data_IF_024867266387
#
_entry.id   IF_024867266387
#
_cell.length_a   1.000
_cell.length_b   1.000
_cell.length_c   1.000
_cell.angle_alpha   90.00
_cell.angle_beta   90.00
_cell.angle_gamma   90.00
#
_symmetry.space_group_name_H-M   'P 1'
#
loop_
_entity.id
_entity.type
_entity.pdbx_description
1 polymer ?
#
# COMPACT_ATOMS: atom_id res chain seq x y z
N UNK A 1 22.41 17.31 16.48
CA UNK A 1 21.08 17.26 16.52
C UNK A 1 20.41 16.68 16.00
N UNK A 2 19.95 16.43 14.64
CA UNK A 2 19.11 16.36 13.64
C UNK A 2 19.35 14.90 13.26
N UNK A 3 19.86 14.26 13.45
CA UNK A 3 20.31 12.95 13.15
C UNK A 3 20.06 11.89 13.77
N UNK A 4 19.66 12.50 15.26
CA UNK A 4 18.92 11.60 16.52
C UNK A 4 17.24 11.51 16.36
N UNK A 5 17.09 12.59 15.87
CA UNK A 5 15.41 12.65 15.77
C UNK A 5 15.03 11.47 14.27
N UNK A 6 15.13 11.25 13.53
CA UNK A 6 15.09 9.82 12.42
C UNK A 6 14.59 8.57 12.96
N UNK A 7 15.63 8.54 13.89
CA UNK A 7 15.35 6.87 14.73
C UNK A 7 14.28 6.79 15.48
N UNK A 8 13.91 7.87 16.00
CA UNK A 8 12.92 7.51 16.96
C UNK A 8 11.09 7.45 16.71
N UNK A 9 10.99 7.76 15.84
CA UNK A 9 9.84 7.94 14.81
C UNK A 9 8.56 6.88 14.90
N UNK A 10 9.35 5.73 14.45
CA UNK A 10 8.72 4.46 15.13
C UNK A 10 7.92 3.89 16.45
N UNK A 11 8.99 4.61 17.37
CA UNK A 11 8.64 4.32 18.37
C UNK A 11 7.93 5.36 19.77
N UNK A 12 7.62 6.80 18.70
CA UNK A 12 7.41 7.61 19.43
C UNK A 12 5.53 7.21 19.24
N UNK A 13 5.23 6.96 18.18
CA UNK A 13 4.29 6.89 17.99
C UNK A 13 3.31 6.22 18.96
N UNK A 14 3.78 4.67 19.39
CA UNK A 14 3.13 4.03 20.60
C UNK A 14 3.56 4.44 21.64
N UNK A 15 4.06 5.42 21.80
CA UNK A 15 4.35 5.89 23.24
C UNK A 15 3.42 7.03 24.14
N UNK A 16 2.77 6.92 25.01
CA UNK A 16 1.71 7.15 25.58
C UNK A 16 2.03 8.57 26.06
N UNK A 17 3.82 8.74 26.90
CA UNK A 17 4.11 9.39 27.48
C UNK A 17 5.10 10.65 27.08
N UNK A 18 5.03 10.80 25.70
CA UNK A 18 6.27 11.68 25.11
C UNK A 18 4.88 13.12 24.57
N UNK A 19 5.93 14.07 24.82
CA UNK A 19 4.76 15.37 24.58
C UNK A 19 6.57 16.58 24.05
N UNK A 20 5.75 17.30 23.02
CA UNK A 20 7.02 17.93 22.32
C UNK A 20 6.27 19.18 23.15
N UNK A 21 7.65 20.09 23.66
CA UNK A 21 7.49 21.65 23.90
C UNK A 21 6.74 22.13 22.92
N UNK A 22 6.78 22.31 21.39
CA UNK A 22 6.53 22.99 20.35
C UNK A 22 6.77 21.95 19.08
N UNK A 23 5.36 21.18 18.72
CA UNK A 23 5.22 20.50 17.53
C UNK A 23 5.10 21.72 16.40
N UNK A 24 5.90 21.63 14.60
CA UNK A 24 5.13 22.47 14.04
C UNK A 24 4.76 21.69 13.37
N UNK A 25 5.54 20.59 12.88
CA UNK A 25 5.18 20.28 11.60
C UNK A 25 4.72 18.15 11.87
N UNK A 26 3.52 17.66 11.77
CA UNK A 26 4.02 16.04 11.55
C UNK A 26 3.96 15.56 9.99
N UNK A 27 4.85 14.63 9.63
CA UNK A 27 4.81 14.04 8.28
C UNK A 27 4.63 12.40 8.74
N UNK A 28 3.31 12.38 8.07
CA UNK A 28 3.20 10.75 8.01
C UNK A 28 2.96 10.06 6.62
N UNK A 29 3.77 9.43 6.39
CA UNK A 29 4.09 8.48 5.56
C UNK A 29 2.95 6.82 5.80
N UNK A 30 2.64 6.57 4.61
CA UNK A 30 2.20 5.03 4.50
C UNK A 30 0.89 5.61 5.29
N UNK A 31 0.08 6.24 4.81
CA UNK A 31 -1.11 7.45 5.84
C UNK A 31 -2.23 6.17 6.12
N UNK A 32 -1.99 4.98 5.55
CA UNK A 32 -3.16 3.79 5.39
C UNK A 32 -2.56 3.18 6.44
N UNK A 33 -1.87 3.18 6.78
CA UNK A 33 -1.03 1.96 8.22
C UNK A 33 -1.32 2.97 9.58
N UNK A 34 -2.41 4.12 9.52
CA UNK A 34 -2.08 4.93 10.75
C UNK A 34 -3.76 5.04 11.02
N UNK A 35 -4.83 4.61 11.78
CA UNK A 35 -5.98 4.96 12.31
C UNK A 35 -6.30 6.49 12.52
N UNK A 36 -7.46 6.84 12.28
CA UNK A 36 -7.82 8.14 12.51
C UNK A 36 -7.78 8.42 14.01
N UNK A 37 -7.41 7.44 15.06
CA UNK A 37 -7.41 8.08 16.34
C UNK A 37 -5.74 8.15 16.99
N UNK A 38 -5.22 7.64 15.59
CA UNK A 38 -3.69 7.53 16.23
C UNK A 38 -3.22 9.05 15.43
N UNK A 39 -3.90 9.26 14.42
CA UNK A 39 -3.48 10.79 13.69
C UNK A 39 -3.57 11.87 14.68
N UNK A 40 -4.60 12.17 15.39
CA UNK A 40 -5.24 12.56 16.28
C UNK A 40 -4.51 12.36 17.40
N UNK A 41 -4.03 11.76 17.48
CA UNK A 41 -3.27 10.93 19.39
C UNK A 41 -1.47 12.11 18.95
N UNK A 42 -1.46 12.04 17.87
CA UNK A 42 0.08 12.69 17.17
C UNK A 42 -0.43 14.40 17.07
N UNK A 43 -1.39 14.85 16.88
CA UNK A 43 -1.49 16.23 17.21
C UNK A 43 -1.49 16.70 18.37
N UNK A 44 -1.96 15.79 19.07
CA UNK A 44 -2.85 16.10 20.82
C UNK A 44 -1.06 16.07 21.68
N UNK A 45 0.29 15.73 21.10
CA UNK A 45 1.35 15.39 21.39
C UNK A 45 1.88 16.75 22.00
N UNK A 46 1.68 17.63 21.16
CA UNK A 46 1.66 19.14 21.34
C UNK A 46 1.53 19.88 22.31
N UNK A 47 2.62 19.91 23.32
CA UNK A 47 2.17 21.20 24.27
C UNK A 47 1.91 22.80 24.25
N UNK A 48 2.22 23.24 22.72
CA UNK A 48 1.68 24.23 22.58
C UNK A 48 0.13 24.61 21.79
N UNK A 49 -0.32 25.79 22.27
CA UNK A 49 -1.82 26.19 22.07
C UNK A 49 -2.14 26.01 20.27
N UNK A 50 -1.10 26.18 19.97
CA UNK A 50 -1.03 26.42 17.88
C UNK A 50 -1.00 24.91 17.72
N UNK A 51 -1.91 24.44 16.84
CA UNK A 51 -1.74 23.07 16.16
C UNK A 51 -0.78 23.08 15.13
N UNK A 52 0.35 21.97 15.17
CA UNK A 52 1.12 21.18 14.35
C UNK A 52 0.62 21.35 12.66
N UNK A 53 1.04 21.96 11.88
CA UNK A 53 0.71 21.16 10.34
C UNK A 53 1.29 19.73 9.78
N UNK A 54 0.30 19.19 9.41
CA UNK A 54 0.44 17.74 9.06
C UNK A 54 0.18 17.36 7.32
N UNK A 55 1.08 16.94 7.60
CA UNK A 55 1.61 16.54 5.78
C UNK A 55 1.52 14.66 5.77
N UNK A 56 0.49 14.46 5.20
CA UNK A 56 0.03 13.42 5.00
C UNK A 56 0.47 12.58 3.26
N UNK A 57 1.00 11.35 3.61
CA UNK A 57 1.59 10.52 2.56
C UNK A 57 0.80 9.33 2.37
N UNK A 58 0.79 9.07 1.07
CA UNK A 58 0.07 7.24 0.45
C UNK A 58 0.89 7.62 -0.82
N UNK A 59 1.62 5.97 -0.86
CA UNK A 59 1.41 5.45 -2.04
C UNK A 59 1.19 4.32 -2.67
N UNK A 60 -0.61 4.91 -2.39
CA UNK A 60 -1.93 4.24 -2.33
C UNK A 60 -2.06 5.25 -2.83
N UNK A 61 -2.91 5.59 -4.24
CA UNK A 61 -3.87 6.80 -4.61
C UNK A 61 -5.29 6.49 -4.25
N UNK A 62 -5.58 7.32 -3.12
CA UNK A 62 -6.75 7.70 -2.90
C UNK A 62 -7.79 7.71 -4.51
N UNK A 63 -8.57 7.49 -5.05
CA UNK A 63 -9.43 7.63 -6.19
C UNK A 63 -9.88 9.07 -5.76
N UNK A 64 -9.43 9.92 -7.00
CA UNK A 64 -9.76 11.70 -6.87
C UNK A 64 -10.93 11.46 -6.48
N UNK A 65 -12.33 11.39 -7.13
CA UNK A 65 -13.27 10.86 -6.23
C UNK A 65 -13.66 10.96 -4.91
N UNK A 66 -12.87 9.81 -4.25
CA UNK A 66 -12.98 9.64 -2.56
C UNK A 66 -12.33 10.31 -2.11
N UNK A 67 -11.12 11.05 -2.13
CA UNK A 67 -10.51 11.99 -1.70
C UNK A 67 -11.05 13.68 -1.96
N UNK A 68 -12.25 13.57 -2.43
CA UNK A 68 -12.47 14.51 -2.64
C UNK A 68 -13.78 15.16 -1.68
N UNK A 69 -13.86 13.67 -1.36
CA UNK A 69 -15.31 13.49 -0.61
C UNK A 69 -14.85 13.18 1.13
N UNK A 70 -13.93 12.65 1.35
CA UNK A 70 -12.89 12.17 2.55
C UNK A 70 -11.95 13.65 3.02
N UNK A 71 -11.42 13.98 2.16
CA UNK A 71 -10.62 15.01 2.35
C UNK A 71 -11.03 16.35 2.25
N UNK A 72 -11.94 16.61 2.35
CA UNK A 72 -12.26 18.27 1.81
C UNK A 72 -11.44 18.88 2.54
N UNK A 73 -11.44 19.22 3.97
CA UNK A 73 -10.52 19.59 4.36
C UNK A 73 -8.84 20.25 4.09
N UNK A 74 -8.95 19.29 3.65
CA UNK A 74 -7.19 19.17 2.81
C UNK A 74 -6.59 19.51 1.79
N UNK A 75 -5.91 20.31 1.70
CA UNK A 75 -4.99 20.23 0.06
C UNK A 75 -4.39 19.09 -0.51
N UNK A 76 -4.90 18.88 -1.26
CA UNK A 76 -4.32 17.98 -2.06
C UNK A 76 -2.88 18.06 -3.10
N UNK A 77 -1.62 17.67 -3.14
CA UNK A 77 -1.07 17.56 -3.64
C UNK A 77 -0.49 16.40 -4.37
N UNK A 78 -0.63 16.32 -5.85
CA UNK A 78 -0.76 14.93 -6.71
C UNK A 78 0.52 14.83 -7.29
N UNK A 79 1.15 13.71 -7.31
CA UNK A 79 2.25 13.27 -8.07
C UNK A 79 1.93 12.37 -8.98
N UNK A 80 2.00 12.48 -10.30
CA UNK A 80 1.67 12.02 -11.28
C UNK A 80 2.67 11.30 -11.98
N UNK A 81 3.77 12.18 -12.37
CA UNK A 81 5.38 11.87 -12.95
C UNK A 81 5.83 10.93 -11.97
N UNK A 82 6.61 9.86 -13.10
CA UNK A 82 8.00 9.30 -12.29
C UNK A 82 8.91 9.44 -12.38
N UNK A 83 9.75 8.95 -11.27
CA UNK A 83 11.04 9.53 -10.69
C UNK A 83 12.21 9.79 -12.76
N UNK A 84 13.20 10.69 -12.48
CA UNK A 84 13.73 10.25 -13.84
C UNK A 84 14.32 9.62 -13.87
N UNK A 85 14.54 8.55 -15.02
CA UNK A 85 15.34 7.63 -15.52
C UNK A 85 14.66 6.14 -14.64
N UNK A 86 13.33 6.44 -14.54
CA UNK A 86 12.60 5.04 -13.99
C UNK A 86 11.41 4.88 -15.03
N UNK A 87 11.96 3.06 -15.50
CA UNK A 87 10.87 2.86 -16.56
C UNK A 87 10.06 2.62 -15.82
N UNK A 88 8.73 2.64 -16.62
CA UNK A 88 7.29 1.87 -16.07
C UNK A 88 7.81 -0.16 -16.01
N UNK A 89 7.14 -0.62 -15.07
CA UNK A 89 7.51 -2.09 -14.96
C UNK A 89 6.18 -2.75 -15.23
N UNK A 90 7.04 -3.59 -16.65
CA UNK A 90 5.82 -4.76 -17.61
C UNK A 90 5.21 -5.65 -16.75
N UNK A 91 3.74 -5.89 -16.56
CA UNK A 91 3.23 -6.77 -16.02
C UNK A 91 3.04 -7.82 -17.07
N UNK A 92 2.96 -9.02 -16.56
CA UNK A 92 2.43 -10.13 -17.37
C UNK A 92 1.18 -11.24 -15.94
N UNK A 93 0.47 -11.62 -16.83
CA UNK A 93 -0.01 -12.38 -15.88
C UNK A 93 -0.04 -14.47 -16.93
N UNK A 94 0.63 -14.94 -16.21
CA UNK A 94 0.50 -16.92 -15.96
C UNK A 94 0.16 -17.44 -15.13
N UNK A 95 -0.60 -18.81 -15.81
CA UNK A 95 -0.92 -19.94 -14.90
C UNK A 95 0.71 -20.32 -13.89
N UNK A 96 0.21 -21.06 -12.61
CA UNK A 96 1.33 -21.05 -12.29
C UNK A 96 1.72 -22.71 -12.92
N UNK A 97 1.13 -23.61 -13.57
CA UNK A 97 1.64 -24.42 -14.71
C UNK A 97 3.42 -23.94 -15.55
N UNK A 98 3.54 -22.66 -15.71
CA UNK A 98 4.74 -21.81 -16.15
C UNK A 98 5.64 -21.51 -15.32
N UNK A 99 5.50 -22.01 -14.10
CA UNK A 99 6.72 -21.77 -12.84
C UNK A 99 8.06 -22.11 -13.88
N UNK A 100 8.19 -23.36 -13.61
CA UNK A 100 9.34 -23.98 -14.76
C UNK A 100 9.92 -23.25 -15.57
N UNK A 101 8.77 -22.57 -17.10
CA UNK A 101 9.62 -21.74 -17.67
C UNK A 101 9.63 -20.65 -17.25
N UNK A 102 9.53 -19.59 -15.79
CA UNK A 102 9.92 -18.52 -15.51
C UNK A 102 11.46 -18.78 -15.17
N UNK A 103 11.31 -20.33 -14.14
CA UNK A 103 12.72 -20.68 -13.65
C UNK A 103 13.72 -20.61 -14.51
N UNK A 104 13.39 -21.13 -15.41
CA UNK A 104 14.15 -21.15 -16.79
C UNK A 104 14.76 -19.69 -17.02
N UNK A 105 13.65 -18.71 -17.46
CA UNK A 105 14.45 -17.34 -17.78
C UNK A 105 14.89 -17.05 -16.66
N UNK A 106 15.05 -17.18 -15.25
CA UNK A 106 15.70 -16.65 -14.15
C UNK A 106 17.65 -16.47 -14.24
N UNK A 107 17.90 -17.57 -14.83
CA UNK A 107 19.17 -17.68 -15.12
C UNK A 107 19.48 -17.14 -16.25
N UNK A 108 19.35 -16.53 -17.25
CA UNK A 108 19.44 -15.22 -17.82
C UNK A 108 19.02 -14.08 -17.38
N UNK A 109 18.58 -13.89 -16.61
CA UNK A 109 18.44 -12.34 -15.65
C UNK A 109 19.19 -12.29 -14.94
N UNK A 110 19.59 -13.23 -13.94
CA UNK A 110 20.68 -13.61 -12.65
C UNK A 110 22.09 -13.20 -13.41
N UNK A 111 22.31 -13.56 -15.20
CA UNK A 111 23.58 -13.52 -15.50
C UNK A 111 23.96 -12.07 -16.08
N UNK A 112 22.94 -11.69 -16.39
CA UNK A 112 22.77 -9.99 -16.52
C UNK A 112 22.95 -9.17 -15.58
N UNK A 113 23.34 -9.75 -14.06
CA UNK A 113 23.46 -8.95 -13.18
C UNK A 113 22.30 -8.46 -12.01
N UNK A 114 21.04 -8.56 -12.69
CA UNK A 114 19.73 -8.61 -11.84
C UNK A 114 19.33 -9.45 -11.13
N UNK A 115 18.33 -8.95 -10.40
CA UNK A 115 18.02 -9.77 -8.99
C UNK A 115 16.43 -9.84 -9.05
N UNK A 116 16.20 -11.20 -8.17
CA UNK A 116 14.77 -11.73 -8.75
C UNK A 116 14.22 -11.33 -7.06
N UNK A 117 12.69 -10.70 -6.40
CA UNK A 117 12.01 -11.07 -5.75
C UNK A 117 10.98 -12.12 -5.78
N UNK A 118 10.67 -13.13 -5.18
CA UNK A 118 9.94 -14.33 -5.74
C UNK A 118 8.94 -14.09 -4.46
N UNK A 119 7.89 -13.76 -4.30
CA UNK A 119 6.80 -13.41 -3.20
C UNK A 119 5.95 -14.95 -3.32
N UNK A 120 6.12 -15.45 -1.99
CA UNK A 120 5.11 -16.28 -1.67
C UNK A 120 3.96 -15.44 -1.21
N UNK A 121 2.72 -16.00 -1.65
CA UNK A 121 1.76 -15.34 -1.18
C UNK A 121 0.76 -16.26 0.49
N UNK A 122 0.37 -14.96 1.09
CA UNK A 122 -0.82 -15.98 2.54
C UNK A 122 -1.49 -17.37 1.94
N UNK A 123 -1.75 -18.01 2.02
CA UNK A 123 -2.44 -18.98 2.35
C UNK A 123 -3.86 -19.13 2.48
N UNK A 124 -3.43 -19.16 4.12
CA UNK A 124 -4.48 -19.03 5.04
C UNK A 124 -3.88 -17.94 6.11
N UNK A 125 -4.60 -17.44 7.00
CA UNK A 125 -4.78 -16.53 8.06
C UNK A 125 -3.42 -17.72 9.71
N UNK A 126 -2.87 -18.10 8.60
CA UNK A 126 -2.03 -19.61 9.70
C UNK A 126 0.01 -19.23 9.18
N UNK A 127 0.51 -18.21 10.03
CA UNK A 127 1.55 -18.08 9.84
C UNK A 127 2.65 -19.04 9.28
N UNK A 128 1.94 -20.57 9.66
CA UNK A 128 2.76 -21.47 9.76
C UNK A 128 2.90 -22.23 8.13
N UNK A 129 1.45 -22.16 7.69
CA UNK A 129 1.59 -22.54 6.15
C UNK A 129 2.27 -21.70 5.50
N UNK A 130 2.13 -20.27 5.27
CA UNK A 130 3.02 -19.15 4.68
C UNK A 130 4.23 -19.89 5.13
N UNK A 131 4.96 -19.69 5.89
CA UNK A 131 6.24 -20.33 5.91
C UNK A 131 6.91 -21.41 5.26
N UNK A 132 5.97 -22.35 5.28
CA UNK A 132 6.22 -23.97 4.51
C UNK A 132 6.08 -23.91 3.40
N UNK A 133 5.16 -22.96 2.92
CA UNK A 133 4.98 -22.74 1.49
C UNK A 133 6.08 -22.04 0.67
N UNK A 134 6.74 -21.12 1.44
CA UNK A 134 7.74 -20.00 1.13
C UNK A 134 8.94 -21.06 1.37
N UNK A 135 9.13 -21.86 2.27
CA UNK A 135 10.32 -22.91 2.46
C UNK A 135 10.20 -23.99 0.95
N UNK A 136 9.41 -24.56 0.64
CA UNK A 136 8.92 -25.14 -0.57
C UNK A 136 9.26 -24.74 -2.03
N UNK A 137 8.65 -23.28 -2.01
CA UNK A 137 9.28 -22.81 -3.22
C UNK A 137 11.05 -22.37 -2.97
N UNK A 138 11.34 -22.21 -2.27
CA UNK A 138 12.78 -22.07 -1.96
C UNK A 138 13.58 -23.37 -2.56
N UNK A 139 12.90 -24.36 -1.86
CA UNK A 139 13.48 -25.76 -2.17
C UNK A 139 13.44 -26.30 -3.44
N UNK A 140 12.17 -26.16 -4.13
CA UNK A 140 11.76 -26.36 -5.44
C UNK A 140 12.71 -25.51 -6.58
N UNK A 141 13.16 -23.79 -6.34
CA UNK A 141 13.92 -22.99 -6.92
C UNK A 141 15.33 -23.57 -6.81
N UNK A 142 15.85 -23.92 -6.08
CA UNK A 142 17.01 -24.77 -5.98
C UNK A 142 17.57 -25.91 -6.51
N UNK A 143 16.17 -26.67 -6.22
CA UNK A 143 16.44 -27.86 -7.27
C UNK A 143 16.54 -27.92 -8.96
N UNK A 144 15.26 -26.51 -8.85
CA UNK A 144 15.62 -26.62 -10.66
C UNK A 144 16.61 -25.22 -11.31
N UNK A 145 17.16 -24.61 -10.25
CA UNK A 145 17.92 -23.89 -10.60
C UNK A 145 19.37 -23.45 -9.89
N UNK A 146 19.97 -24.84 -9.75
CA UNK A 146 21.03 -24.84 -8.70
C UNK A 146 22.01 -23.59 -8.11
N UNK A 147 22.47 -23.18 -9.81
CA UNK A 147 23.84 -22.19 -9.90
C UNK A 147 23.47 -21.03 -9.61
N UNK A 148 21.87 -20.49 -9.46
CA UNK A 148 21.58 -19.76 -8.36
C UNK A 148 21.65 -19.64 -6.93
N UNK A 149 22.08 -18.30 -6.31
CA UNK A 149 22.00 -18.29 -4.99
C UNK A 149 20.72 -17.83 -4.77
N UNK A 150 19.83 -18.51 -3.62
CA UNK A 150 18.56 -18.03 -3.66
C UNK A 150 18.43 -17.90 -1.70
N UNK A 151 17.88 -17.32 -1.51
CA UNK A 151 17.82 -17.50 0.50
C UNK A 151 16.12 -16.89 0.53
N UNK A 152 15.99 -17.09 1.51
CA UNK A 152 14.59 -17.12 2.34
C UNK A 152 14.37 -16.10 3.33
N UNK A 153 13.31 -15.23 3.20
CA UNK A 153 12.87 -13.93 4.40
C UNK A 153 11.97 -14.19 4.72
N UNK A 154 11.00 -14.44 6.31
CA UNK A 154 10.26 -14.82 6.67
C UNK A 154 9.39 -14.44 7.79
N UNK A 155 8.24 -14.16 8.78
CA UNK A 155 8.63 -13.43 9.69
C UNK A 155 8.70 -14.50 11.35
N UNK A 156 9.22 -15.73 10.78
CA UNK A 156 9.64 -16.68 11.96
C UNK A 156 11.33 -16.74 11.68
N UNK A 157 11.73 -15.63 10.71
CA UNK A 157 13.34 -15.67 11.07
C UNK A 157 13.22 -15.01 12.15
N UNK A 158 15.32 -14.90 12.71
CA UNK A 158 15.26 -14.00 13.63
C UNK A 158 15.34 -12.79 13.09
N UNK A 159 15.79 -11.43 13.75
CA UNK A 159 15.35 -10.59 13.39
C UNK A 159 17.47 -10.05 12.39
N UNK A 160 18.02 -10.98 13.26
CA UNK A 160 19.68 -10.86 12.72
C UNK A 160 19.47 -11.34 11.08
N UNK A 161 18.91 -12.91 11.79
CA UNK A 161 18.85 -13.74 9.78
C UNK A 161 18.27 -12.88 8.72
N UNK A 162 16.86 -12.06 8.94
CA UNK A 162 16.36 -11.59 8.36
C UNK A 162 17.32 -10.37 7.84
N UNK A 163 18.13 -9.38 8.41
CA UNK A 163 18.71 -8.26 7.84
C UNK A 163 20.04 -8.81 7.50
N UNK A 164 20.78 -9.67 7.87
CA UNK A 164 21.63 -10.29 6.99
C UNK A 164 21.41 -11.10 5.49
N UNK A 165 20.41 -11.72 5.59
CA UNK A 165 19.51 -12.00 3.91
C UNK A 165 19.06 -10.92 2.95
N UNK A 166 18.74 -9.65 3.63
CA UNK A 166 18.33 -8.09 3.54
C UNK A 166 19.45 -7.83 2.93
N UNK A 167 20.91 -7.77 3.48
CA UNK A 167 21.77 -6.87 3.31
C UNK A 167 22.92 -7.83 2.19
N UNK A 168 22.91 -8.91 2.10
CA UNK A 168 23.52 -9.69 1.27
C UNK A 168 22.79 -9.49 0.08
N UNK A 169 21.42 -9.72 -0.26
CA UNK A 169 20.61 -9.73 -1.49
C UNK A 169 21.10 -8.20 -2.11
N UNK A 170 21.10 -6.98 -0.75
CA UNK A 170 21.15 -5.59 -1.77
C UNK A 170 22.50 -5.47 -2.27
N UNK A 171 23.54 -6.22 -1.50
CA UNK A 171 24.62 -6.30 -2.20
C UNK A 171 25.43 -7.23 -3.25
N UNK A 172 24.63 -7.81 -3.72
CA UNK A 172 23.86 -8.50 -5.10
C UNK A 172 24.51 -10.22 -4.52
N UNK A 173 24.59 -10.52 -3.62
CA UNK A 173 25.44 -11.42 -2.84
C UNK A 173 24.51 -13.30 -3.41
N UNK A 174 23.05 -12.39 -3.25
CA UNK A 174 21.95 -13.36 -3.29
C UNK A 174 21.13 -12.92 -4.66
N UNK A 175 21.11 -14.00 -5.58
CA UNK A 175 20.22 -14.05 -6.78
C UNK A 175 18.94 -13.56 -6.90
N UNK A 176 18.33 -14.51 -5.91
CA UNK A 176 16.71 -14.35 -5.57
C UNK A 176 16.43 -14.24 -4.47
N UNK A 177 15.44 -13.37 -3.49
CA UNK A 177 14.85 -13.35 -2.29
C UNK A 177 13.78 -14.17 -2.63
N UNK A 178 13.58 -15.33 -2.09
CA UNK A 178 12.22 -16.07 -1.63
C UNK A 178 11.71 -14.87 -0.50
N UNK A 179 10.26 -14.35 -0.73
CA UNK A 179 9.72 -13.92 0.78
C UNK A 179 8.01 -14.42 1.14
N UNK A 180 8.13 -14.19 2.35
CA UNK A 180 6.68 -14.20 2.25
C UNK A 180 6.08 -12.47 2.51
N UNK A 181 4.84 -12.00 2.54
CA UNK A 181 4.29 -11.11 2.50
C UNK A 181 5.12 -9.44 3.25
N UNK A 182 6.01 -10.25 4.04
CA UNK A 182 6.88 -9.15 5.11
C UNK A 182 7.69 -7.69 4.44
N UNK A 183 8.17 -8.32 3.70
CA UNK A 183 8.71 -6.85 2.02
C UNK A 183 7.90 -5.73 1.85
N UNK A 184 7.01 -5.38 2.89
CA UNK A 184 6.49 -4.21 2.95
C UNK A 184 7.77 -3.17 3.46
N UNK A 185 8.65 -3.66 4.02
CA UNK A 185 9.68 -2.25 4.32
C UNK A 185 10.63 -1.90 3.47
N UNK A 186 10.32 -0.95 3.05
CA UNK A 186 11.43 0.01 2.74
C UNK A 186 12.86 -0.14 2.34
N UNK A 187 13.11 -1.60 1.06
CA UNK A 187 14.40 -1.91 0.90
C UNK A 187 14.51 -1.34 -0.23
N UNK A 188 15.27 -0.31 -0.97
CA UNK A 188 15.47 0.09 -1.62
C UNK A 188 17.00 -1.46 -2.43
N UNK A 189 16.76 -2.19 -3.34
CA UNK A 189 17.40 -2.63 -4.20
C UNK A 189 17.25 -2.56 -5.84
N UNK A 190 18.43 -1.33 -6.31
CA UNK A 190 18.55 -0.67 -7.16
C UNK A 190 18.89 -1.64 -8.68
N UNK A 191 19.01 -3.28 -7.74
CA UNK A 191 19.50 -4.38 -8.94
C UNK A 191 18.22 -5.26 -9.46
N UNK A 192 17.11 -5.23 -8.27
CA UNK A 192 16.20 -5.98 -8.33
C UNK A 192 14.80 -5.05 -9.51
N UNK A 193 15.14 -6.07 -10.76
CA UNK A 193 14.45 -5.91 -11.98
C UNK A 193 13.31 -7.11 -12.58
N UNK A 194 13.14 -8.29 -11.15
CA UNK A 194 12.10 -8.78 -11.51
C UNK A 194 11.51 -9.40 -10.04
N UNK A 195 9.46 -9.02 -9.90
CA UNK A 195 9.26 -9.71 -9.14
C UNK A 195 8.41 -10.30 -9.80
N UNK A 196 8.57 -11.63 -8.71
CA UNK A 196 7.37 -12.99 -9.00
C UNK A 196 6.44 -13.37 -8.37
N UNK A 197 5.18 -13.09 -8.30
CA UNK A 197 4.00 -13.41 -7.27
C UNK A 197 3.24 -14.38 -7.38
N UNK A 198 3.55 -15.05 -6.48
CA UNK A 198 2.49 -16.74 -6.34
C UNK A 198 1.77 -16.66 -5.77
N UNK A 199 0.22 -16.90 -6.44
CA UNK A 199 -0.93 -17.03 -5.92
C UNK A 199 -1.27 -15.40 -5.91
N UNK A 200 -1.08 -14.92 -7.03
CA UNK A 200 -1.46 -13.29 -7.23
C UNK A 200 -2.88 -13.06 -7.20
N UNK A 201 -3.99 -13.88 -7.12
CA UNK A 201 -5.30 -14.01 -7.47
C UNK A 201 -5.86 -13.48 -6.04
N UNK A 202 -5.11 -14.28 -4.75
CA UNK A 202 -5.14 -13.80 -3.20
C UNK A 202 -5.05 -12.24 -2.26
N UNK A 203 -4.52 -11.52 -3.61
CA UNK A 203 -3.83 -10.33 -2.98
C UNK A 203 -4.97 -9.40 -3.75
N UNK A 204 -4.74 -8.09 -2.74
CA UNK A 204 -6.19 -6.78 -2.78
C UNK A 204 -5.29 -6.23 -4.34
N UNK A 205 -5.82 -5.42 -5.32
CA UNK A 205 -5.38 -4.41 -6.15
C UNK A 205 -4.13 -3.82 -5.93
N UNK A 206 -4.13 -3.08 -4.64
CA UNK A 206 -3.49 -2.36 -4.07
C UNK A 206 -2.20 -2.47 -3.21
N UNK A 207 -2.84 -3.98 -3.36
CA UNK A 207 -1.37 -4.63 -2.42
C UNK A 207 -0.10 -5.40 -3.72
N UNK A 208 -0.72 -5.68 -4.76
CA UNK A 208 0.21 -6.01 -6.11
C UNK A 208 0.51 -4.93 -6.97
N UNK A 209 0.05 -3.61 -6.79
CA UNK A 209 0.76 -2.65 -7.35
C UNK A 209 1.38 -2.03 -6.40
N UNK A 210 1.79 -1.97 -4.97
CA UNK A 210 2.90 -1.94 -3.97
C UNK A 210 4.28 -2.83 -4.05
N UNK A 211 3.48 -4.31 -4.45
CA UNK A 211 4.63 -4.93 -5.02
C UNK A 211 5.32 -5.07 -6.12
N UNK A 212 4.38 -4.21 -7.14
CA UNK A 212 5.15 -3.93 -8.60
C UNK A 212 6.36 -2.92 -8.45
N UNK A 213 5.59 -2.13 -7.67
CA UNK A 213 6.32 -0.57 -7.15
C UNK A 213 7.90 -1.16 -7.16
N UNK A 214 8.19 -2.28 -6.05
CA UNK A 214 9.62 -2.46 -5.31
C UNK A 214 10.86 -2.87 -6.47
N UNK A 215 9.95 -3.16 -7.43
CA UNK A 215 11.22 -3.73 -9.07
C UNK A 215 11.23 -2.37 -9.48
N UNK A 216 12.48 -2.15 -10.35
CA UNK A 216 12.57 -0.92 -11.45
C UNK A 216 13.32 -0.04 -10.61
N UNK A 217 14.18 -0.01 -9.58
CA UNK A 217 14.60 1.42 -9.06
C UNK A 217 15.49 1.74 -9.31
N UNK A 218 16.83 1.02 -10.20
CA UNK A 218 17.69 1.14 -11.30
C UNK A 218 17.10 2.17 -12.04
N UNK A 219 18.10 2.73 -12.45
CA UNK A 219 18.19 3.96 -13.65
C UNK A 219 18.21 3.02 -15.11
N UNK A 220 16.88 3.51 -15.56
CA UNK A 220 17.11 2.56 -17.28
C UNK A 220 16.93 1.57 -17.45
N UNK A 221 16.82 0.79 -16.49
CA UNK A 221 16.39 -0.98 -16.50
C UNK A 221 14.97 -1.34 -17.11
N UNK A 222 14.62 -2.00 -17.40
CA UNK A 222 13.39 -2.84 -17.95
C UNK A 222 13.41 -3.74 -16.69
N UNK A 223 11.71 -4.07 -15.96
CA UNK A 223 11.52 -4.43 -14.91
C UNK A 223 10.71 -5.00 -15.67
N UNK A 224 10.30 -6.19 -14.88
CA UNK A 224 9.13 -6.85 -15.09
C UNK A 224 8.38 -7.42 -13.78
N UNK A 225 7.05 -7.24 -13.36
CA UNK A 225 6.37 -8.63 -12.02
C UNK A 225 5.47 -9.31 -12.97
N UNK A 226 5.91 -10.52 -13.01
CA UNK A 226 5.09 -11.69 -13.19
C UNK A 226 4.28 -12.28 -11.97
N UNK A 227 2.67 -12.03 -12.53
CA UNK A 227 1.84 -12.49 -11.42
C UNK A 227 1.51 -14.13 -12.33
N UNK A 228 1.66 -14.36 -11.12
CA UNK A 228 1.49 -16.56 -10.95
C UNK A 228 -0.32 -16.49 -10.10
N UNK A 229 -1.10 -16.84 -10.81
CA UNK A 229 -2.35 -17.38 -10.44
C UNK A 229 -2.36 -18.71 -10.77
N UNK A 230 -3.56 -19.34 -9.89
CA UNK A 230 -3.63 -20.81 -9.78
C UNK A 230 -5.51 -21.13 -10.30
N UNK A 231 -5.85 -21.76 -11.04
CA UNK A 231 -7.16 -22.42 -11.56
C UNK A 231 -7.73 -23.02 -10.44
N UNK A 232 -9.25 -22.78 -9.84
CA UNK A 232 -10.12 -21.84 -10.67
C UNK A 232 -9.79 -20.54 -10.33
N UNK A 233 -9.61 -19.42 -11.20
CA UNK A 233 -9.87 -17.90 -10.60
C UNK A 233 -11.39 -17.44 -10.83
N UNK A 234 -11.70 -16.73 -9.81
CA UNK A 234 -12.94 -15.54 -9.61
C UNK A 234 -12.59 -14.49 -10.61
N UNK A 235 -13.79 -14.43 -11.01
CA UNK A 235 -14.21 -13.12 -12.07
C UNK A 235 -13.53 -12.16 -11.63
N UNK A 236 -13.71 -11.48 -10.27
CA UNK A 236 -13.08 -10.67 -9.46
C UNK A 236 -11.62 -10.60 -9.77
N UNK A 237 -11.29 -11.51 -8.94
CA UNK A 237 -9.58 -11.73 -9.55
C UNK A 237 -9.25 -11.70 -10.90
N UNK A 238 -9.35 -12.51 -11.34
CA UNK A 238 -9.28 -12.33 -12.66
C UNK A 238 -9.13 -10.60 -13.66
N UNK A 239 -10.19 -9.92 -12.86
CA UNK A 239 -10.49 -8.50 -13.30
C UNK A 239 -9.62 -7.55 -12.88
N UNK A 240 -9.06 -7.77 -11.57
CA UNK A 240 -7.94 -7.43 -10.69
C UNK A 240 -6.77 -7.60 -11.56
N UNK A 241 -6.07 -8.89 -11.51
CA UNK A 241 -5.03 -9.12 -12.40
C UNK A 241 -4.96 -8.64 -13.31
N UNK A 242 -5.79 -8.57 -14.52
CA UNK A 242 -6.40 -7.64 -15.73
C UNK A 242 -6.02 -6.37 -15.91
N UNK A 243 -6.40 -5.81 -14.70
CA UNK A 243 -6.14 -4.15 -14.35
C UNK A 243 -5.02 -3.86 -14.19
N UNK A 244 -3.96 -4.88 -13.40
CA UNK A 244 -2.61 -4.68 -12.85
C UNK A 244 -1.67 -4.79 -14.54
N UNK A 245 -2.53 -5.92 -15.38
CA UNK A 245 -1.84 -6.08 -16.47
C UNK A 245 -2.02 -4.29 -17.35
N UNK A 246 -3.22 -4.26 -17.69
CA UNK A 246 -3.53 -3.02 -18.81
C UNK A 246 -3.19 -1.39 -18.00
N UNK A 247 -3.08 -1.63 -16.40
CA UNK A 247 -2.49 -0.03 -16.31
C UNK A 247 -1.43 -0.32 -15.54
N UNK A 248 -0.44 1.07 -15.46
CA UNK A 248 0.64 0.96 -14.87
C UNK A 248 0.67 2.46 -13.74
N UNK A 249 -0.20 3.09 -13.92
CA UNK A 249 -0.72 4.46 -13.32
C UNK A 249 -1.48 4.02 -12.15
N UNK A 250 -1.12 4.53 -10.37
CA UNK A 250 -2.30 3.79 -9.68
C UNK A 250 -3.01 4.82 -9.29
N UNK A 251 -3.51 5.79 -9.84
CA UNK A 251 -4.25 6.60 -9.96
C UNK A 251 -5.52 5.13 -10.98
N UNK A 252 -5.41 5.14 -11.89
CA UNK A 252 -6.41 4.14 -12.93
C UNK A 252 -6.88 3.04 -11.95
N UNK A 253 -5.72 2.23 -11.36
CA UNK A 253 -5.48 1.18 -10.48
C UNK A 253 -6.65 1.42 -9.15
N UNK A 254 -6.42 2.12 -9.00
CA UNK A 254 -7.47 2.74 -7.06
C UNK A 254 -8.59 3.48 -8.49
N UNK A 255 -9.02 3.57 -9.08
CA UNK A 255 -10.35 3.46 -9.48
C UNK A 255 -10.85 2.50 -9.45
N UNK A 256 -10.28 1.32 -10.61
CA UNK A 256 -10.62 0.19 -10.73
C UNK A 256 -10.93 -0.35 -9.13
N UNK A 257 -10.09 -0.34 -8.21
CA UNK A 257 -10.20 -0.98 -6.59
C UNK A 257 -11.73 -0.46 -6.10
N UNK A 258 -11.67 0.90 -6.40
CA UNK A 258 -12.95 1.50 -5.86
C UNK A 258 -14.12 0.98 -6.39
N UNK A 259 -13.91 0.60 -7.97
CA UNK A 259 -15.34 0.22 -8.72
C UNK A 259 -15.66 -1.41 -8.36
N UNK A 260 -14.39 -2.17 -7.81
CA UNK A 260 -14.19 -3.97 -8.03
C UNK A 260 -14.86 -4.13 -6.07
N UNK A 261 -14.59 -3.18 -5.56
CA UNK A 261 -14.81 -3.70 -3.56
C UNK A 261 -16.14 -2.74 -3.30
N UNK A 262 -16.22 -1.43 -4.45
CA UNK A 262 -17.23 -0.71 -3.46
C UNK A 262 -16.64 0.88 -2.42
N UNK A 263 -17.17 1.64 -2.55
CA UNK A 263 -16.10 2.77 -1.61
C UNK A 263 -16.48 2.53 -0.04
N UNK A 264 -17.59 1.64 0.64
CA UNK A 264 -17.58 1.50 1.83
C UNK A 264 -16.80 0.49 2.43
N UNK A 265 -16.25 -0.51 1.34
CA UNK A 265 -15.17 -1.84 1.58
C UNK A 265 -13.71 -0.75 1.64
N UNK A 266 -13.30 0.07 1.00
CA UNK A 266 -12.14 0.43 0.77
C UNK A 266 -11.68 1.49 2.03
N UNK A 267 -12.66 2.30 2.49
CA UNK A 267 -13.02 3.13 3.61
C UNK A 267 -12.73 2.51 4.62
N UNK A 268 -12.92 1.04 4.30
CA UNK A 268 -12.78 0.51 5.69
C UNK A 268 -14.40 1.01 6.83
N UNK A 269 -15.45 1.51 6.15
CA UNK A 269 -16.48 1.55 7.00
C UNK A 269 -17.36 0.74 7.49
N UNK A 270 -17.11 -0.35 6.80
CA UNK A 270 -17.56 -1.58 7.50
C UNK A 270 -17.18 -1.99 8.77
N UNK A 271 -15.89 -1.60 9.07
CA UNK A 271 -15.58 -2.27 10.32
C UNK A 271 -15.64 -0.99 11.58
N UNK A 272 -14.83 0.15 11.06
CA UNK A 272 -15.31 1.54 12.05
C UNK A 272 -16.16 1.88 12.11
N UNK A 273 -17.66 1.55 12.03
CA UNK A 273 -18.65 2.10 12.32
C UNK A 273 -18.71 3.32 11.43
N UNK A 274 -18.02 3.79 10.51
CA UNK A 274 -17.97 4.77 9.72
C UNK A 274 -19.69 5.67 8.86
N UNK A 275 -19.66 6.44 8.77
CA UNK A 275 -20.87 6.75 8.60
C UNK A 275 -21.44 6.23 6.81
N UNK A 276 -22.39 5.81 7.37
CA UNK A 276 -23.58 5.24 6.02
C UNK A 276 -24.65 6.29 5.80
N UNK A 277 -23.68 6.92 4.19
CA UNK A 277 -24.49 7.94 3.48
C UNK A 277 -26.14 7.43 3.62
N UNK A 278 -27.08 8.09 4.29
CA UNK A 278 -28.78 7.14 4.20
C UNK A 278 -29.17 7.44 2.94
N UNK A 279 -28.58 7.77 1.88
CA UNK A 279 -29.62 7.43 0.41
C UNK A 279 -28.45 7.73 -0.16
N UNK A 280 -27.07 8.58 -0.08
CA UNK A 280 -25.72 8.60 -1.25
C UNK A 280 -25.37 7.73 -1.11
N UNK A 281 -24.38 6.99 -2.83
CA UNK A 281 -23.95 6.24 -3.08
C UNK A 281 -22.23 6.85 -3.78
N UNK A 282 -21.56 6.67 -3.00
CA UNK A 282 -20.43 7.53 -3.70
C UNK A 282 -19.68 7.41 -4.80
N UNK A 283 -20.20 5.85 -4.99
CA UNK A 283 -19.66 5.53 -6.30
C UNK A 283 -20.53 6.15 -7.84
N UNK A 284 -21.86 5.54 -7.26
CA UNK A 284 -23.07 6.15 -8.35
C UNK A 284 -23.17 8.02 -8.20
N UNK A 285 -22.81 8.92 -7.32
CA UNK A 285 -23.25 9.67 -6.96
C UNK A 285 -22.17 10.63 -7.38
N UNK A 286 -20.85 10.29 -7.82
CA UNK A 286 -19.74 10.91 -7.68
C UNK A 286 -19.26 12.43 -8.47
N UNK A 287 -20.32 12.66 -9.47
CA UNK A 287 -20.86 13.76 -10.13
C UNK A 287 -21.48 15.09 -8.99
N UNK A 288 -21.93 14.57 -8.24
CA UNK A 288 -22.56 15.02 -7.37
C UNK A 288 -21.58 15.66 -6.41
N UNK A 289 -20.75 15.39 -5.77
CA UNK A 289 -19.52 15.48 -5.25
C UNK A 289 -19.03 16.66 -5.79
N UNK A 290 -18.65 17.52 -6.92
CA UNK A 290 -17.98 18.60 -7.34
C UNK A 290 -19.21 19.60 -6.89
N UNK A 291 -20.73 19.67 -6.82
CA UNK A 291 -21.94 19.88 -6.65
C UNK A 291 -21.80 20.78 -5.28
N UNK A 292 -21.72 19.53 -4.17
CA UNK A 292 -21.71 19.55 -3.19
C UNK A 292 -21.18 21.02 -2.48
N UNK A 293 -19.54 20.38 -2.97
CA UNK A 293 -18.51 21.42 -2.56
C UNK A 293 -18.50 23.10 -2.81
N UNK A 294 -18.96 22.86 -3.81
CA UNK A 294 -19.68 24.48 -4.21
C UNK A 294 -21.34 24.99 -3.77
N UNK A 295 -21.35 24.03 -2.58
CA UNK A 295 -22.88 24.06 -1.83
C UNK A 295 -22.27 24.58 -0.80
N UNK A 296 -20.89 23.78 0.02
CA UNK A 296 -20.45 24.21 1.19
C UNK A 296 -20.36 25.45 2.04
N UNK A 297 -19.55 26.07 1.07
CA UNK A 297 -19.62 27.75 1.19
C UNK A 297 -20.94 28.18 1.70
N UNK A 298 -22.11 28.34 1.01
CA UNK A 298 -23.29 28.73 1.19
C UNK A 298 -23.92 27.48 2.63
N UNK A 299 -23.94 26.83 2.84
CA UNK A 299 -24.10 25.65 4.22
C UNK A 299 -23.50 26.44 5.06
N UNK A 300 -22.29 26.83 5.23
CA UNK A 300 -21.97 27.29 5.96
C UNK A 300 -21.91 28.39 6.71
N UNK A 301 -22.82 29.54 5.99
CA UNK A 301 -23.10 31.02 6.43
C UNK A 301 -24.57 30.14 6.61
N UNK A 302 -25.43 29.33 7.04
CA UNK A 302 -26.61 29.53 7.37
C UNK A 302 -25.91 29.88 9.04
N UNK A 303 -27.34 30.05 9.14
CA UNK A 303 -27.67 29.96 10.66
C UNK A 303 -27.24 29.20 11.53
N UNK A 304 -26.42 28.83 12.78
CA UNK A 304 -25.89 27.93 13.51
C UNK A 304 -27.08 26.99 13.89
N UNK A 305 -27.95 27.53 14.27
CA UNK A 305 -29.49 26.88 14.86
C UNK A 305 -29.85 25.87 13.30
N UNK A 306 -29.78 26.66 12.34
CA UNK A 306 -30.45 25.79 11.20
C UNK A 306 -29.31 24.48 11.10
N UNK A 307 -28.52 24.81 10.80
CA UNK A 307 -26.68 23.94 10.59
C UNK A 307 -26.94 22.90 11.95
N UNK A 308 -27.29 23.19 12.73
CA UNK A 308 -27.24 21.98 13.85
C UNK A 308 -28.34 20.67 13.64
N UNK A 309 -29.58 21.37 13.34
CA UNK A 309 -30.82 21.10 13.01
C UNK A 309 -30.19 19.67 11.11
N UNK A 310 -30.03 19.88 10.76
CA UNK A 310 -29.26 19.53 9.40
C UNK A 310 -28.43 18.24 9.82
N UNK A 311 -27.59 19.02 10.75
CA UNK A 311 -26.55 17.74 10.76
C UNK A 311 -27.02 16.58 12.08
N UNK A 312 -27.76 17.17 12.93
CA UNK A 312 -28.83 16.12 13.57
C UNK A 312 -29.48 15.00 12.88
N UNK A 313 -30.32 15.80 11.66
CA UNK A 313 -31.49 15.17 10.85
C UNK A 313 -30.29 14.14 9.78
N UNK A 314 -29.45 13.81 9.67
CA UNK A 314 -28.74 13.36 8.70
C UNK A 314 -27.68 12.46 9.14
N UNK A 315 -26.99 13.05 10.28
CA UNK A 315 -25.71 12.37 11.04
C UNK A 315 -25.91 11.82 12.13
N UNK A 316 -26.51 12.61 12.93
CA UNK A 316 -27.62 12.24 14.68
C UNK A 316 -26.44 11.87 15.56
N UNK A 317 -26.41 11.13 16.63
CA UNK A 317 -25.29 11.15 17.54
C UNK A 317 -24.04 10.89 16.91
N UNK A 318 -23.49 10.42 16.03
CA UNK A 318 -22.11 9.76 15.86
C UNK A 318 -21.42 11.76 15.07
N UNK A 319 -21.59 12.37 15.74
CA UNK A 319 -20.73 14.19 15.86
C UNK A 319 -19.37 13.79 16.41
N UNK A 320 -19.07 13.18 17.13
CA UNK A 320 -17.53 12.31 17.71
C UNK A 320 -16.88 12.55 16.47
N UNK A 321 -17.29 12.21 15.60
CA UNK A 321 -16.13 11.35 14.03
C UNK A 321 -16.13 13.19 13.46
N UNK A 322 -17.05 13.87 13.42
CA UNK A 322 -17.01 15.20 13.04
C UNK A 322 -15.69 16.08 13.37
N UNK A 323 -15.98 16.26 14.85
CA UNK A 323 -15.12 17.12 15.44
C UNK A 323 -13.65 16.58 15.32
N UNK A 324 -13.39 15.54 15.20
CA UNK A 324 -11.92 14.61 15.07
C UNK A 324 -11.11 14.72 13.36
N UNK A 325 -12.28 15.66 12.20
CA UNK A 325 -11.70 15.77 11.68
C UNK A 325 -11.07 17.40 11.41
#
# INVERSE_FOLDING_TARGET
>A
HIVVRRQRQMCIRDRKNIEFKSLALIVVDEQQRFGVKQRFDLASKSQSEEMPHQLFMTATPIPRTLAMTIFSDLDLSIIDELPPGRNPVKTVVLSNDKRLEIVNRLQKVCKDGNQVYWLCTMIEDNDSFDVQSAETSLEWIRENAPELRSELVHSKLSNEEKEKNIIDFRNGLIDILVCTTVIEVGMDVPNASLMIIENAERLGLSQLHQLRGRVGRGPNMDSYCALLYQDPVSENAQQRLEALKKYSNGFDISEIDLELRGAGELLGLKQSGGIDFKISDISRDAQLLKLSQSLTERISNLESTKLEKLIDRWIGQDQVYIKAQ
#
